data_IF_447720909296
#
_entry.id   IF_447720909296
#
_cell.length_a   1.000
_cell.length_b   1.000
_cell.length_c   1.000
_cell.angle_alpha   90.00
_cell.angle_beta   90.00
_cell.angle_gamma   90.00
#
_symmetry.space_group_name_H-M   'P 1'
#
loop_
_entity.id
_entity.type
_entity.pdbx_description
1 polymer ?
#
# COMPACT_ATOMS: atom_id res chain seq x y z
N UNK A 1 -11.79 -22.58 -8.73
CA UNK A 1 -13.39 -22.44 -8.60
C UNK A 1 -13.53 -22.50 -7.08
N UNK A 2 -13.97 -23.67 -6.54
CA UNK A 2 -14.35 -23.36 -5.61
C UNK A 2 -13.90 -22.75 -4.02
N UNK A 3 -12.86 -22.08 -3.79
CA UNK A 3 -12.42 -20.99 -2.84
C UNK A 3 -13.05 -19.76 -3.17
N UNK A 4 -12.99 -19.41 -4.09
CA UNK A 4 -14.28 -17.82 -4.51
C UNK A 4 -15.14 -18.38 -4.51
N UNK A 5 -16.05 -19.13 -5.06
CA UNK A 5 -17.28 -19.53 -4.61
C UNK A 5 -17.71 -19.63 -3.30
N UNK A 6 -16.81 -20.27 -2.11
CA UNK A 6 -17.25 -19.94 -0.97
C UNK A 6 -16.90 -18.81 -0.64
N UNK A 7 -16.03 -18.01 -0.77
CA UNK A 7 -15.65 -16.32 -0.27
C UNK A 7 -16.67 -15.51 -0.77
N UNK A 8 -17.44 -15.21 -2.01
CA UNK A 8 -18.11 -15.08 -2.11
C UNK A 8 -19.22 -15.61 -3.22
N UNK A 9 -20.30 -15.66 -2.25
CA UNK A 9 -21.84 -16.56 -2.16
C UNK A 9 -22.47 -15.57 -3.50
N UNK A 10 -22.48 -14.29 -3.79
CA UNK A 10 -23.03 -13.40 -4.47
C UNK A 10 -22.82 -13.75 -5.76
N UNK A 11 -21.79 -14.40 -6.18
CA UNK A 11 -21.35 -15.03 -7.54
C UNK A 11 -22.50 -16.24 -7.87
N UNK A 12 -22.86 -16.61 -7.16
CA UNK A 12 -23.95 -17.59 -7.02
C UNK A 12 -25.13 -17.36 -7.82
N UNK A 13 -25.51 -15.40 -7.75
CA UNK A 13 -26.69 -15.11 -7.96
C UNK A 13 -26.36 -13.89 -9.26
N UNK A 14 -25.01 -13.80 -9.81
CA UNK A 14 -24.00 -12.94 -10.96
C UNK A 14 -24.71 -13.45 -12.25
N UNK A 15 -25.02 -12.55 -12.72
CA UNK A 15 -25.79 -12.83 -14.24
C UNK A 15 -23.87 -11.80 -15.10
N UNK A 16 -23.46 -13.27 -15.93
CA UNK A 16 -22.12 -12.88 -16.50
C UNK A 16 -22.61 -11.84 -17.36
N UNK A 17 -23.24 -11.27 -18.20
CA UNK A 17 -23.60 -10.26 -18.89
C UNK A 17 -23.70 -8.62 -18.12
N UNK A 18 -23.89 -8.91 -17.04
CA UNK A 18 -24.54 -7.25 -16.58
C UNK A 18 -23.06 -7.32 -15.09
N UNK A 19 -22.53 -8.00 -14.62
CA UNK A 19 -21.78 -8.27 -13.38
C UNK A 19 -19.98 -8.69 -14.12
N UNK A 20 -20.06 -9.57 -15.15
CA UNK A 20 -18.58 -10.07 -14.83
C UNK A 20 -18.22 -8.86 -16.23
N UNK A 21 -18.82 -8.84 -17.19
CA UNK A 21 -18.34 -8.71 -18.85
C UNK A 21 -18.04 -6.89 -18.73
N UNK A 22 -18.75 -6.32 -17.79
CA UNK A 22 -18.47 -5.06 -17.38
C UNK A 22 -17.32 -4.53 -16.81
N UNK A 23 -17.60 -5.36 -15.54
CA UNK A 23 -15.91 -5.74 -14.81
C UNK A 23 -14.28 -5.96 -15.75
N UNK A 24 -14.67 -6.77 -16.61
CA UNK A 24 -13.20 -7.38 -17.64
C UNK A 24 -13.23 -6.64 -18.90
N UNK A 25 -14.24 -5.34 -18.83
CA UNK A 25 -14.29 -4.40 -19.98
C UNK A 25 -13.04 -3.36 -19.21
N UNK A 26 -13.59 -3.11 -18.23
CA UNK A 26 -13.17 -1.94 -16.89
C UNK A 26 -11.66 -2.26 -16.87
N UNK A 27 -11.12 -3.40 -16.30
CA UNK A 27 -9.70 -3.84 -16.27
C UNK A 27 -9.01 -3.99 -17.48
N UNK A 28 -9.79 -4.63 -18.26
CA UNK A 28 -8.98 -4.82 -19.86
C UNK A 28 -8.90 -2.99 -20.56
N UNK A 29 -9.44 -2.41 -20.71
CA UNK A 29 -9.44 -1.00 -21.33
C UNK A 29 -9.41 -0.24 -20.73
N UNK A 30 -10.05 -0.23 -19.83
CA UNK A 30 -9.98 1.10 -19.07
C UNK A 30 -8.61 0.99 -17.77
N UNK A 31 -8.51 0.29 -17.34
CA UNK A 31 -7.23 0.21 -16.19
C UNK A 31 -6.20 0.01 -16.98
N UNK A 32 -6.30 -0.86 -17.94
CA UNK A 32 -5.32 -1.26 -18.90
C UNK A 32 -4.04 -2.49 -18.31
N UNK A 33 -5.12 -3.47 -17.62
CA UNK A 33 -4.77 -4.50 -16.97
C UNK A 33 -3.94 -5.35 -18.44
N UNK A 34 -2.78 -6.11 -18.38
CA UNK A 34 -2.33 -7.06 -19.28
C UNK A 34 -3.47 -8.31 -19.33
N UNK A 35 -3.43 -8.43 -20.54
CA UNK A 35 -5.05 -10.09 -20.15
C UNK A 35 -4.66 -11.31 -19.49
N UNK A 36 -3.35 -11.56 -19.60
CA UNK A 36 -2.36 -12.50 -18.29
C UNK A 36 -2.56 -12.19 -17.24
N UNK A 37 -2.90 -11.07 -16.72
CA UNK A 37 -2.68 -10.61 -15.67
C UNK A 37 -3.85 -10.44 -14.92
N UNK A 38 -5.01 -10.83 -15.44
CA UNK A 38 -6.79 -10.07 -14.88
C UNK A 38 -6.62 -11.06 -14.28
N UNK A 39 -6.49 -12.35 -14.22
CA UNK A 39 -7.08 -13.86 -13.58
C UNK A 39 -6.28 -13.43 -12.37
N UNK A 40 -5.11 -12.84 -12.35
CA UNK A 40 -4.06 -12.72 -10.90
C UNK A 40 -4.89 -11.56 -10.69
N UNK A 41 -5.43 -10.30 -10.86
CA UNK A 41 -6.12 -9.26 -10.16
C UNK A 41 -7.24 -10.29 -9.38
N UNK A 42 -8.03 -10.75 -10.10
CA UNK A 42 -9.14 -11.16 -9.28
C UNK A 42 -9.16 -12.23 -8.52
N UNK A 43 -7.68 -13.26 -8.46
CA UNK A 43 -7.47 -13.77 -7.62
C UNK A 43 -6.85 -12.94 -6.29
N UNK A 44 -5.88 -12.17 -6.64
CA UNK A 44 -5.26 -11.29 -5.49
C UNK A 44 -6.67 -10.53 -4.42
N UNK A 45 -7.56 -9.89 -5.34
CA UNK A 45 -8.92 -9.12 -5.10
C UNK A 45 -9.79 -9.51 -5.58
N UNK A 46 -10.75 -10.56 -4.83
CA UNK A 46 -11.64 -11.09 -5.26
C UNK A 46 -12.80 -10.57 -5.53
N UNK A 47 -13.12 -8.85 -4.13
CA UNK A 47 -13.71 -7.82 -4.12
C UNK A 47 -14.33 -7.14 -5.67
N UNK A 48 -13.20 -7.61 -6.31
CA UNK A 48 -13.32 -6.87 -7.92
C UNK A 48 -14.36 -7.46 -8.38
N UNK A 49 -15.28 -8.47 -8.11
CA UNK A 49 -16.23 -9.20 -8.60
C UNK A 49 -17.56 -8.89 -8.18
N UNK A 50 -17.53 -8.53 -7.14
CA UNK A 50 -18.78 -7.65 -6.51
C UNK A 50 -18.75 -6.54 -6.22
N UNK A 51 -17.82 -5.64 -6.58
CA UNK A 51 -17.65 -4.26 -6.75
C UNK A 51 -18.43 -3.65 -8.09
N UNK A 52 -18.83 -2.43 -7.79
CA UNK A 52 -19.89 -1.61 -8.67
C UNK A 52 -18.38 -0.61 -9.43
N UNK A 53 -18.32 -1.11 -11.11
CA UNK A 53 -17.66 -0.20 -11.75
C UNK A 53 -18.17 1.11 -11.43
N UNK A 54 -19.28 1.75 -11.87
CA UNK A 54 -19.23 2.75 -12.08
C UNK A 54 -19.42 3.57 -10.36
N UNK A 55 -19.76 3.24 -9.34
CA UNK A 55 -20.25 3.94 -8.18
C UNK A 55 -18.51 3.07 -7.16
N UNK A 56 -17.76 2.50 -7.53
CA UNK A 56 -16.73 2.07 -7.20
C UNK A 56 -15.57 1.77 -7.55
N UNK A 57 -14.95 1.53 -8.61
CA UNK A 57 -13.87 1.23 -9.12
C UNK A 57 -13.68 2.18 -10.03
N UNK A 58 -14.13 3.09 -10.91
CA UNK A 58 -14.05 4.06 -11.69
C UNK A 58 -13.49 5.25 -10.89
N UNK A 59 -14.46 5.91 -9.90
CA UNK A 59 -13.80 7.18 -9.21
C UNK A 59 -12.68 6.38 -8.10
N UNK A 60 -12.70 5.18 -7.70
CA UNK A 60 -11.32 4.90 -7.49
C UNK A 60 -9.62 5.04 -8.36
N UNK A 61 -10.17 4.76 -10.01
CA UNK A 61 -9.37 5.13 -10.90
C UNK A 61 -8.84 6.10 -10.99
N UNK A 62 -9.78 7.10 -11.28
CA UNK A 62 -9.89 8.42 -11.12
C UNK A 62 -8.95 9.21 -10.36
N UNK A 63 -9.10 9.00 -9.03
CA UNK A 63 -8.62 9.16 -7.97
C UNK A 63 -6.74 9.23 -7.94
N UNK A 64 -6.89 7.63 -8.22
CA UNK A 64 -5.14 6.97 -8.75
C UNK A 64 -4.49 7.78 -9.72
N UNK A 65 -5.38 7.77 -10.67
CA UNK A 65 -4.71 8.71 -11.87
C UNK A 65 -3.99 9.97 -11.47
N UNK A 66 -4.86 10.30 -11.12
CA UNK A 66 -4.75 12.27 -10.17
C UNK A 66 -3.23 12.00 -9.39
N UNK A 67 -3.33 10.63 -8.28
CA UNK A 67 -2.11 10.69 -7.65
C UNK A 67 -1.01 10.46 -8.15
N UNK A 68 -1.01 10.39 -9.49
CA UNK A 68 -0.20 9.60 -10.59
C UNK A 68 0.27 8.60 -10.91
N UNK A 69 -1.10 7.08 -10.37
CA UNK A 69 -0.81 6.07 -11.30
C UNK A 69 -1.12 5.69 -12.73
N UNK A 70 -0.44 6.47 -13.56
CA UNK A 70 -0.44 6.34 -14.94
C UNK A 70 0.98 6.18 -15.62
N UNK A 71 1.10 5.73 -17.16
CA UNK A 71 2.14 5.39 -17.44
C UNK A 71 3.15 4.18 -17.16
N UNK A 72 4.38 4.30 -16.75
CA UNK A 72 5.50 3.76 -15.93
C UNK A 72 5.10 3.15 -14.43
N UNK A 73 4.21 3.79 -13.80
CA UNK A 73 3.34 3.63 -12.75
C UNK A 73 1.87 3.50 -12.57
N UNK A 74 1.46 3.13 -13.80
CA UNK A 74 -0.40 2.92 -13.96
C UNK A 74 -0.37 1.34 -13.13
N UNK A 75 -1.69 0.94 -13.01
CA UNK A 75 -1.90 -0.16 -11.74
C UNK A 75 -1.61 -1.21 -12.70
N UNK A 76 -1.29 -2.29 -11.66
CA UNK A 76 -0.98 -3.53 -11.98
C UNK A 76 -1.90 -4.81 -11.11
N UNK A 77 -1.77 -5.96 -11.19
CA UNK A 77 -2.39 -7.03 -10.77
C UNK A 77 -1.84 -7.03 -9.21
N UNK A 78 -0.72 -6.04 -9.33
CA UNK A 78 -0.34 -6.23 -7.42
C UNK A 78 -0.90 -4.63 -6.39
N UNK A 79 -1.64 -3.89 -7.57
CA UNK A 79 -2.14 -2.73 -7.63
C UNK A 79 -3.84 -2.37 -6.98
N UNK A 80 -4.62 -3.68 -7.94
CA UNK A 80 -5.65 -3.57 -8.36
C UNK A 80 -6.39 -3.78 -6.94
N UNK A 81 -6.28 -3.97 -6.11
CA UNK A 81 -7.02 -4.00 -4.63
C UNK A 81 -7.17 -2.79 -4.08
N UNK A 82 -6.47 -1.66 -4.90
CA UNK A 82 -6.91 -0.41 -4.42
C UNK A 82 -8.06 0.02 -4.66
N UNK A 83 -8.54 -0.30 -6.00
CA UNK A 83 -9.67 0.05 -6.72
C UNK A 83 -11.06 -0.45 -6.20
N UNK A 84 -10.72 -1.20 -5.43
CA UNK A 84 -12.08 -1.75 -4.71
C UNK A 84 -12.36 -0.88 -3.12
N UNK A 85 -11.38 0.20 -2.84
CA UNK A 85 -11.38 1.16 -1.71
C UNK A 85 -12.31 1.98 -2.06
N UNK A 86 -12.94 2.77 -1.05
CA UNK A 86 -13.31 4.37 -0.96
C UNK A 86 -12.76 5.39 -1.16
N UNK A 87 -12.57 6.24 -2.46
CA UNK A 87 -12.12 7.55 -2.01
C UNK A 87 -11.95 8.29 -0.79
N UNK A 88 -13.07 8.43 -0.65
CA UNK A 88 -13.65 9.55 0.42
C UNK A 88 -13.52 8.98 2.08
N UNK A 89 -13.74 7.50 2.12
CA UNK A 89 -13.47 7.27 3.11
C UNK A 89 -12.13 5.85 3.68
N UNK A 90 -11.37 6.13 2.76
CA UNK A 90 -10.25 5.01 2.73
C UNK A 90 -9.03 5.65 2.45
N UNK A 91 -8.96 5.92 0.72
CA UNK A 91 -7.59 6.83 0.23
C UNK A 91 -7.50 7.78 0.59
N UNK A 92 -8.44 9.41 0.31
CA UNK A 92 -8.28 10.30 0.82
C UNK A 92 -7.26 10.47 2.31
N UNK A 93 -8.26 9.84 3.20
CA UNK A 93 -7.73 10.14 4.62
C UNK A 93 -6.39 9.63 4.40
N UNK A 94 -6.06 8.83 3.93
CA UNK A 94 -4.37 8.03 4.21
C UNK A 94 -4.03 9.47 3.63
N UNK A 95 -3.71 9.88 2.50
CA UNK A 95 -3.28 10.82 1.91
C UNK A 95 -3.24 12.15 2.72
N UNK A 96 -4.33 12.40 3.32
CA UNK A 96 -4.83 13.82 3.99
C UNK A 96 -3.24 13.33 5.39
N UNK A 97 -3.53 12.23 5.67
CA UNK A 97 -2.54 11.70 7.05
C UNK A 97 -1.27 12.23 6.77
N UNK A 98 -0.61 11.97 5.37
CA UNK A 98 0.17 12.00 5.07
C UNK A 98 0.72 13.94 5.01
N UNK A 99 -0.23 14.31 3.96
CA UNK A 99 0.02 16.00 4.11
C UNK A 99 0.29 16.05 5.31
N UNK A 100 -1.06 16.18 6.53
CA UNK A 100 -0.93 16.79 8.20
C UNK A 100 0.48 16.62 8.67
N UNK A 101 1.97 15.65 7.85
CA UNK A 101 3.26 15.56 8.02
C UNK A 101 4.15 16.69 8.33
N UNK A 102 2.98 17.73 7.17
CA UNK A 102 3.71 18.50 6.35
C UNK A 102 4.46 18.60 4.91
N UNK A 103 3.82 17.30 3.91
CA UNK A 103 4.29 16.84 2.43
C UNK A 103 3.37 17.47 2.00
N UNK A 104 4.26 18.03 0.47
CA UNK A 104 3.41 18.42 -0.41
C UNK A 104 2.69 17.12 -0.85
N UNK A 105 1.30 17.09 -2.07
CA UNK A 105 0.51 16.37 -2.44
C UNK A 105 1.42 16.28 -3.36
N UNK A 106 2.50 16.75 -3.99
CA UNK A 106 3.03 16.18 -5.10
C UNK A 106 4.30 15.27 -4.28
N UNK A 107 4.96 15.49 -3.03
CA UNK A 107 5.79 14.56 -2.88
C UNK A 107 5.13 13.66 -1.83
N UNK A 108 3.48 13.43 -1.23
CA UNK A 108 2.43 12.16 -0.92
C UNK A 108 2.59 11.37 -2.43
N UNK A 109 2.50 12.08 -3.25
CA UNK A 109 2.60 11.00 -4.83
C UNK A 109 3.44 10.60 -4.96
N UNK A 110 4.95 11.18 -4.79
CA UNK A 110 6.10 10.13 -4.99
C UNK A 110 6.46 9.32 -4.01
N UNK A 111 5.52 9.95 -2.89
CA UNK A 111 5.71 8.49 -1.87
C UNK A 111 4.76 7.13 -1.88
N UNK A 112 3.57 7.45 -2.46
CA UNK A 112 2.39 6.58 -2.66
C UNK A 112 3.29 5.53 -4.12
N UNK A 113 4.11 6.27 -5.02
CA UNK A 113 4.49 5.58 -5.93
C UNK A 113 5.42 4.46 -6.13
N UNK A 114 5.85 4.99 -4.97
CA UNK A 114 7.49 4.03 -4.28
C UNK A 114 6.86 2.84 -3.68
N UNK A 115 5.83 3.17 -2.92
CA UNK A 115 5.29 2.09 -1.49
C UNK A 115 3.77 2.40 -2.10
N UNK A 116 3.25 2.10 -3.00
CA UNK A 116 1.79 1.58 -2.70
C UNK A 116 0.77 1.08 -1.42
N UNK A 117 1.31 0.37 -1.04
CA UNK A 117 1.51 -0.25 1.01
C UNK A 117 0.08 1.33 1.36
N UNK A 118 1.03 2.34 1.51
CA UNK A 118 1.26 3.36 2.20
C UNK A 118 -0.78 3.81 2.39
N UNK A 119 -1.30 3.42 0.62
CA UNK A 119 -2.97 3.62 1.02
C UNK A 119 -3.50 2.26 1.28
N UNK A 120 -3.22 1.30 1.66
CA UNK A 120 -3.59 -0.29 2.35
C UNK A 120 -3.33 -0.42 4.07
N UNK A 121 -2.63 0.40 4.49
CA UNK A 121 -2.14 0.51 5.96
C UNK A 121 -3.75 1.37 6.45
N UNK A 122 -3.71 0.74 7.94
CA UNK A 122 -4.67 1.58 8.92
C UNK A 122 -3.95 3.35 9.25
N UNK A 123 -4.52 3.93 9.38
CA UNK A 123 -4.02 5.35 9.75
C UNK A 123 -4.14 4.82 11.39
N UNK A 124 -4.82 4.56 11.97
CA UNK A 124 -4.94 4.61 13.09
C UNK A 124 -4.04 3.55 13.54
N UNK A 125 -4.53 1.87 13.27
CA UNK A 125 -3.57 0.75 13.68
C UNK A 125 -2.28 0.57 13.22
N UNK A 126 -1.79 1.62 12.21
CA UNK A 126 -0.55 1.06 11.99
C UNK A 126 0.40 2.55 11.49
N UNK A 127 -0.16 3.34 10.52
CA UNK A 127 0.88 4.58 10.22
C UNK A 127 0.97 5.35 11.57
N UNK A 128 -0.35 5.73 12.78
CA UNK A 128 0.01 6.69 13.68
C UNK A 128 0.75 6.07 14.62
N UNK A 129 0.74 4.57 15.25
CA UNK A 129 2.02 4.28 16.06
C UNK A 129 3.30 3.72 15.79
N UNK A 130 3.49 3.64 14.54
CA UNK A 130 4.99 3.87 13.98
C UNK A 130 5.86 5.41 13.85
N UNK A 131 4.81 6.02 13.45
CA UNK A 131 4.86 7.38 13.25
C UNK A 131 5.21 8.07 14.45
N UNK A 132 4.62 7.64 15.65
CA UNK A 132 4.81 8.38 17.11
C UNK A 132 5.74 7.60 17.92
N UNK A 133 5.94 6.27 17.48
CA UNK A 133 7.35 5.45 18.08
C UNK A 133 8.74 6.54 16.88
N UNK A 134 8.35 6.50 15.44
CA UNK A 134 9.44 7.28 15.17
C UNK A 134 10.24 8.74 15.50
N UNK A 135 9.11 9.72 15.57
CA UNK A 135 9.24 10.96 16.41
C UNK A 135 10.06 10.92 17.63
N UNK A 136 8.99 9.95 18.66
CA UNK A 136 9.46 10.40 20.07
C UNK A 136 10.26 8.98 20.85
N UNK A 137 10.40 8.08 20.16
CA UNK A 137 11.69 7.11 20.76
C UNK A 137 12.93 7.26 19.60
N UNK A 138 12.87 7.04 18.76
CA UNK A 138 13.59 7.25 17.65
C UNK A 138 14.68 8.99 17.32
N UNK A 139 13.80 9.82 17.65
CA UNK A 139 14.29 10.89 17.40
C UNK A 139 14.55 11.21 15.98
N UNK A 140 13.62 10.77 15.32
CA UNK A 140 13.16 10.85 13.82
C UNK A 140 13.15 12.15 13.04
N UNK A 141 13.57 12.22 12.38
CA UNK A 141 12.78 13.06 11.11
C UNK A 141 11.65 12.75 9.93
N UNK A 142 10.86 13.62 10.29
CA UNK A 142 9.88 12.96 8.88
C UNK A 142 10.68 13.19 7.38
N UNK A 143 11.35 13.79 7.23
CA UNK A 143 12.36 13.81 5.67
C UNK A 143 12.57 12.65 5.36
N UNK A 144 12.80 11.67 6.55
CA UNK A 144 13.25 10.44 6.10
C UNK A 144 12.31 9.57 6.07
N UNK A 145 11.65 9.37 6.03
CA UNK A 145 9.87 9.07 6.20
C UNK A 145 9.78 9.25 4.37
N UNK A 146 9.74 10.95 3.63
CA UNK A 146 9.74 10.72 3.01
C UNK A 146 10.88 9.88 1.87
N UNK A 147 12.01 10.10 2.58
CA UNK A 147 12.87 8.65 1.60
C UNK A 147 12.83 7.25 1.62
N UNK A 148 12.55 7.07 2.57
CA UNK A 148 12.04 5.80 2.45
C UNK A 148 10.82 5.45 2.99
N UNK A 149 9.67 5.81 2.59
CA UNK A 149 8.12 5.48 3.09
C UNK A 149 8.03 3.69 3.19
N UNK A 150 9.05 2.76 2.96
CA UNK A 150 8.70 1.33 2.95
C UNK A 150 8.85 1.40 4.61
N UNK A 151 9.27 2.10 5.31
CA UNK A 151 9.15 2.12 6.89
C UNK A 151 8.06 1.41 7.35
N UNK A 152 6.81 2.34 6.82
CA UNK A 152 5.18 1.36 7.36
C UNK A 152 5.01 0.43 7.17
N UNK A 153 6.21 -0.39 6.26
CA UNK A 153 5.70 -1.65 6.23
C UNK A 153 5.93 -2.61 6.75
N UNK A 154 7.17 -2.12 7.63
CA UNK A 154 7.70 -3.26 8.64
C UNK A 154 6.63 -3.33 9.80
N UNK A 155 6.92 -4.39 10.61
CA UNK A 155 6.25 -5.18 11.38
C UNK A 155 6.89 -3.85 13.17
N UNK A 156 6.18 -2.83 13.69
CA UNK A 156 6.58 -2.27 14.88
C UNK A 156 7.14 -2.97 15.90
N UNK A 157 6.68 -3.93 16.86
CA UNK A 157 6.86 -4.65 17.33
C UNK A 157 8.16 -5.83 16.82
N UNK A 158 7.95 -6.62 15.34
CA UNK A 158 8.77 -7.34 15.50
C UNK A 158 10.03 -6.82 14.69
N UNK A 159 10.08 -5.83 14.45
CA UNK A 159 11.34 -5.38 13.54
C UNK A 159 12.41 -3.92 13.62
N UNK A 160 11.11 -2.55 13.64
CA UNK A 160 11.64 -1.79 13.82
C UNK A 160 11.90 -1.34 15.39
N UNK A 161 11.06 -1.72 16.28
CA UNK A 161 11.45 -1.87 17.93
C UNK A 161 12.51 -2.76 18.87
N UNK A 162 13.08 -3.64 18.04
CA UNK A 162 14.25 -4.46 18.17
C UNK A 162 15.06 -4.22 17.47
N UNK A 163 15.39 -3.99 16.95
CA UNK A 163 16.48 -3.07 15.81
C UNK A 163 17.02 -1.73 16.46
N UNK A 164 15.87 -0.77 16.44
CA UNK A 164 15.95 0.58 17.18
C UNK A 164 16.42 0.14 18.59
N UNK A 165 16.26 -0.62 19.64
CA UNK A 165 16.84 -0.98 21.10
C UNK A 165 18.39 -1.35 20.98
N UNK A 166 18.96 -2.49 19.97
CA UNK A 166 19.73 -2.92 19.75
C UNK A 166 21.10 -1.80 19.32
N UNK A 167 20.19 -0.92 18.42
CA UNK A 167 21.01 0.48 18.04
C UNK A 167 21.25 1.50 19.42
N UNK A 168 20.86 1.39 20.23
CA UNK A 168 20.76 2.29 20.92
C UNK A 168 21.48 1.90 22.02
N UNK A 169 21.57 0.08 22.60
CA UNK A 169 22.80 -0.51 23.55
C UNK A 169 23.83 -0.14 22.89
N UNK A 170 24.04 -0.16 21.48
CA UNK A 170 25.56 -0.35 20.99
C UNK A 170 26.13 1.39 20.83
N UNK A 171 25.01 2.46 21.21
CA UNK A 171 25.52 3.97 20.71
C UNK A 171 25.77 4.01 19.28
N UNK A 172 25.01 2.93 18.83
CA UNK A 172 25.19 3.43 16.96
C UNK A 172 23.87 4.23 16.32
N UNK A 173 24.17 4.58 15.47
CA UNK A 173 23.01 5.40 14.52
C UNK A 173 22.87 4.60 13.12
N UNK A 174 21.97 4.28 12.29
CA UNK A 174 21.34 3.98 10.98
C UNK A 174 20.77 4.47 10.42
N UNK A 175 20.83 5.21 8.93
CA UNK A 175 19.32 5.29 8.54
C UNK A 175 18.38 3.98 8.60
N UNK A 176 17.04 4.66 8.15
CA UNK A 176 15.78 3.71 8.47
C UNK A 176 16.14 2.53 6.92
N UNK A 177 16.46 2.74 5.75
CA UNK A 177 16.61 2.05 5.02
C UNK A 177 18.00 0.68 5.11
N UNK A 178 18.80 1.23 5.90
CA UNK A 178 19.88 0.61 6.40
C UNK A 178 19.16 -0.60 7.98
N UNK A 179 19.01 0.49 8.09
CA UNK A 179 18.39 -0.49 9.38
C UNK A 179 17.40 -1.43 8.97
N UNK A 180 16.69 -1.51 8.38
CA UNK A 180 15.02 -2.18 8.39
C UNK A 180 15.31 -2.81 6.91
N UNK A 181 15.99 -2.63 5.56
CA UNK A 181 15.88 -3.35 4.71
C UNK A 181 16.44 -5.04 4.53
N UNK A 182 17.30 -4.77 4.89
CA UNK A 182 18.16 -6.18 5.20
C UNK A 182 17.41 -7.25 6.00
N UNK A 183 18.08 -8.42 5.55
CA UNK A 183 17.22 -9.55 6.91
C UNK A 183 17.92 -8.96 7.78
N UNK A 184 17.50 -10.40 9.11
CA UNK A 184 17.92 -10.05 10.33
C UNK A 184 19.70 -10.37 10.11
N UNK A 185 20.08 -11.45 9.66
CA UNK A 185 21.36 -12.18 9.71
C UNK A 185 22.16 -10.65 8.56
N UNK A 186 21.71 -9.66 7.55
CA UNK A 186 22.19 -8.74 7.23
C UNK A 186 22.42 -7.47 8.36
N UNK A 187 21.39 -7.36 9.10
CA UNK A 187 21.28 -6.30 10.63
C UNK A 187 22.34 -6.96 11.33
N UNK A 188 22.76 -8.27 11.60
CA UNK A 188 23.50 -8.24 12.58
C UNK A 188 25.03 -8.32 12.00
N UNK A 189 25.31 -8.33 10.93
CA UNK A 189 26.33 -8.08 10.12
C UNK A 189 27.34 -6.71 10.08
N UNK A 190 26.05 -6.03 9.43
CA UNK A 190 26.22 -4.86 10.31
C UNK A 190 26.76 -4.30 11.02
N UNK A 191 26.42 -5.06 12.47
CA UNK A 191 26.52 -3.96 13.30
C UNK A 191 27.89 -4.79 14.22
N UNK A 192 28.76 -5.94 13.31
CA UNK A 192 30.01 -5.97 13.65
C UNK A 192 31.00 -5.15 12.72
N UNK A 193 30.49 -4.12 11.71
CA UNK A 193 31.52 -3.67 11.38
C UNK A 193 31.60 -2.09 11.88
N UNK A 194 30.74 -1.80 13.26
CA UNK A 194 31.50 -0.89 14.18
C UNK A 194 31.84 -1.02 15.15
#
# INVERSE_FOLDING_TARGET
>A
MGRILDMLPQLLTCEPHNDIYPLLDFLLDEVEIPYHDVQKSILRCPRLLVSSVENRLRPALCFLRELGFVGPHSLTCQTTLLLVSSVEDTLMPKVEFLMSLGFTRAEVSKMVLRSHGLLTYSVANNLVPKLDFFLNEMNGDVAELKRYPQFFSFSLEGRIKPRHAMLVRLGLSLPLQEMLQVSDGGFESRLLEF
#
